data_IF_387401046370
#
_entry.id   IF_387401046370
#
_cell.length_a   1.000
_cell.length_b   1.000
_cell.length_c   1.000
_cell.angle_alpha   90.00
_cell.angle_beta   90.00
_cell.angle_gamma   90.00
#
_symmetry.space_group_name_H-M   'P 1'
#
loop_
_entity.id
_entity.type
_entity.pdbx_description
1 polymer ?
#
# COMPACT_ATOMS: atom_id res chain seq x y z
N UNK A 1 9.44 -66.55 26.20
CA UNK A 1 9.89 -66.85 24.55
C UNK A 1 8.91 -65.47 24.04
N UNK A 2 8.89 -65.01 24.56
CA UNK A 2 7.88 -63.38 24.55
C UNK A 2 8.34 -62.44 23.88
N UNK A 3 9.74 -61.82 24.21
CA UNK A 3 10.29 -60.66 24.12
C UNK A 3 10.97 -60.54 22.77
N UNK A 4 11.18 -61.62 22.00
CA UNK A 4 11.93 -61.65 20.64
C UNK A 4 11.04 -61.19 19.89
N UNK A 5 9.54 -61.31 19.94
CA UNK A 5 8.80 -60.89 18.53
C UNK A 5 8.98 -59.80 18.70
N UNK A 6 8.76 -58.95 19.71
CA UNK A 6 8.37 -57.44 20.22
C UNK A 6 9.82 -56.81 19.47
N UNK A 7 11.30 -57.28 19.79
CA UNK A 7 12.21 -56.65 19.27
C UNK A 7 12.14 -56.56 17.30
N UNK A 8 11.88 -58.00 17.21
CA UNK A 8 11.92 -57.91 15.86
C UNK A 8 10.66 -56.73 15.03
N UNK A 9 9.52 -56.56 15.74
CA UNK A 9 8.73 -55.09 15.15
C UNK A 9 9.55 -53.94 15.15
N UNK A 10 9.91 -53.37 16.63
CA UNK A 10 10.69 -52.84 16.55
C UNK A 10 11.86 -52.07 15.76
N UNK A 11 12.65 -52.93 15.22
CA UNK A 11 13.50 -52.68 14.44
C UNK A 11 13.04 -52.58 13.32
N UNK A 12 11.75 -52.98 12.90
CA UNK A 12 11.16 -53.15 11.22
C UNK A 12 10.42 -51.67 11.21
N UNK A 13 10.22 -50.95 12.57
CA UNK A 13 9.32 -49.63 12.46
C UNK A 13 10.63 -48.69 12.14
N UNK A 14 11.68 -48.62 12.73
CA UNK A 14 12.77 -47.88 12.78
C UNK A 14 13.10 -47.38 11.19
N UNK A 15 13.00 -49.09 10.82
CA UNK A 15 13.82 -49.33 9.16
C UNK A 15 13.25 -48.42 8.48
N UNK A 16 11.50 -48.04 8.44
CA UNK A 16 10.47 -47.60 7.80
C UNK A 16 10.74 -46.34 7.18
N UNK A 17 10.84 -46.27 8.95
CA UNK A 17 11.38 -44.19 8.89
C UNK A 17 12.67 -43.88 8.57
N UNK A 18 13.48 -44.87 8.39
CA UNK A 18 14.90 -44.00 7.34
C UNK A 18 15.11 -44.43 6.22
N UNK A 19 13.75 -45.43 5.47
CA UNK A 19 13.95 -45.21 4.41
C UNK A 19 12.87 -44.06 3.70
N UNK A 20 11.74 -43.62 4.83
CA UNK A 20 11.37 -42.47 4.10
C UNK A 20 12.30 -41.25 4.32
N UNK A 21 13.02 -40.97 5.31
CA UNK A 21 13.94 -39.93 5.81
C UNK A 21 14.86 -39.72 4.24
N UNK A 22 15.29 -40.72 3.66
CA UNK A 22 16.13 -40.23 2.43
C UNK A 22 15.62 -39.71 1.39
N UNK A 23 14.10 -39.36 0.81
CA UNK A 23 14.03 -38.99 -0.31
C UNK A 23 13.58 -37.55 -0.46
N UNK A 24 14.24 -36.67 0.23
CA UNK A 24 13.66 -35.18 0.03
C UNK A 24 15.27 -34.38 0.59
N UNK A 25 16.20 -35.14 -0.51
CA UNK A 25 17.05 -33.52 -1.07
C UNK A 25 16.70 -33.21 -2.39
N UNK A 26 16.31 -32.17 -2.67
CA UNK A 26 16.26 -31.57 -4.35
C UNK A 26 17.25 -30.94 -3.66
N UNK A 27 18.66 -30.67 -4.16
CA UNK A 27 19.66 -29.68 -4.57
C UNK A 27 18.96 -29.13 -5.76
N UNK A 28 18.46 -27.74 -5.92
CA UNK A 28 19.10 -26.86 -7.28
C UNK A 28 20.13 -25.76 -6.77
N UNK A 29 21.27 -26.15 -7.23
CA UNK A 29 21.90 -25.38 -7.84
C UNK A 29 22.15 -25.85 -9.05
N UNK A 30 22.41 -24.35 -9.79
CA UNK A 30 22.54 -23.72 -10.88
C UNK A 30 21.99 -22.37 -10.95
N UNK A 31 22.95 -21.43 -11.76
CA UNK A 31 24.26 -21.42 -12.02
C UNK A 31 23.99 -19.82 -12.30
N UNK A 32 25.49 -19.09 -11.73
CA UNK A 32 25.09 -17.59 -12.35
C UNK A 32 24.97 -17.36 -13.78
N UNK A 33 23.99 -16.15 -13.79
CA UNK A 33 24.45 -15.63 -15.18
C UNK A 33 23.90 -14.01 -14.77
N UNK A 34 25.43 -13.30 -15.11
CA UNK A 34 25.85 -11.59 -15.68
C UNK A 34 25.05 -10.73 -15.23
N UNK A 35 25.32 -9.68 -14.31
CA UNK A 35 25.46 -8.26 -14.60
C UNK A 35 25.31 -7.63 -16.02
N UNK A 36 24.33 -7.00 -16.46
CA UNK A 36 24.28 -6.28 -17.71
C UNK A 36 24.09 -4.75 -17.20
N UNK A 37 24.68 -4.13 -16.95
CA UNK A 37 25.25 -2.10 -16.08
C UNK A 37 25.17 -1.92 -17.39
N UNK A 38 24.27 -1.11 -18.08
CA UNK A 38 24.50 -0.10 -19.19
C UNK A 38 23.91 1.14 -18.95
N UNK A 39 24.75 1.85 -18.01
CA UNK A 39 24.89 2.82 -18.13
C UNK A 39 25.25 3.76 -20.00
N UNK A 40 23.85 4.68 -19.54
CA UNK A 40 24.23 5.71 -20.69
C UNK A 40 23.84 7.15 -20.60
N UNK A 41 24.42 7.78 -19.46
CA UNK A 41 23.98 9.46 -19.74
C UNK A 41 25.01 9.92 -20.92
N UNK A 42 23.67 10.55 -22.08
CA UNK A 42 24.42 11.84 -22.89
C UNK A 42 23.37 12.28 -22.96
N UNK A 43 22.97 13.38 -22.75
CA UNK A 43 23.45 14.55 -23.50
C UNK A 43 22.16 15.59 -24.21
N UNK A 44 22.09 16.96 -23.54
CA UNK A 44 20.95 17.72 -24.10
C UNK A 44 22.12 18.17 -25.10
N UNK A 45 22.23 19.05 -26.44
CA UNK A 45 21.75 20.26 -26.48
C UNK A 45 20.60 20.96 -27.17
N UNK A 46 20.30 22.24 -27.53
CA UNK A 46 20.48 23.01 -28.45
C UNK A 46 19.09 23.77 -28.46
N UNK A 47 19.24 25.20 -28.23
CA UNK A 47 18.41 26.22 -28.03
C UNK A 47 18.20 26.24 -29.90
N UNK A 48 17.26 26.94 -30.45
CA UNK A 48 17.17 27.36 -31.54
C UNK A 48 16.44 28.97 -31.42
N UNK A 49 16.96 29.99 -31.65
CA UNK A 49 16.48 31.66 -31.52
C UNK A 49 15.78 31.96 -32.91
N UNK A 50 14.74 32.31 -32.86
CA UNK A 50 14.26 33.87 -33.55
C UNK A 50 14.21 33.31 -35.19
N UNK A 51 13.05 33.86 -35.79
CA UNK A 51 13.32 34.90 -36.75
C UNK A 51 11.74 35.54 -36.29
N UNK A 52 12.20 37.18 -37.17
CA UNK A 52 11.07 38.00 -36.96
C UNK A 52 11.26 38.80 -38.20
N UNK A 53 10.20 39.19 -38.79
CA UNK A 53 10.25 40.33 -39.86
C UNK A 53 7.95 40.64 -39.71
N UNK A 54 8.03 41.76 -39.00
CA UNK A 54 8.05 43.10 -38.97
C UNK A 54 7.38 43.66 -40.20
N UNK A 55 6.21 44.20 -39.95
CA UNK A 55 5.90 45.84 -40.27
C UNK A 55 4.34 45.95 -40.21
N UNK A 56 4.34 47.37 -39.34
CA UNK A 56 3.44 47.89 -39.64
C UNK A 56 2.22 48.77 -38.19
N UNK A 57 3.50 50.05 -38.20
CA UNK A 57 2.74 50.79 -37.13
C UNK A 57 0.56 51.36 -37.36
N UNK A 58 -0.10 50.89 -36.29
CA UNK A 58 -0.74 52.25 -36.03
C UNK A 58 -1.42 51.44 -35.17
N UNK A 59 -1.60 52.60 -33.97
CA UNK A 59 -2.81 53.04 -33.43
C UNK A 59 -4.24 52.14 -33.61
N UNK A 60 -4.10 51.20 -32.09
CA UNK A 60 -5.70 52.52 -31.10
C UNK A 60 -6.01 51.67 -29.86
N UNK A 61 -6.16 52.37 -29.11
CA UNK A 61 -6.23 51.66 -27.65
C UNK A 61 -7.96 51.91 -27.18
N UNK A 62 -8.44 51.45 -27.50
CA UNK A 62 -9.70 51.51 -26.75
C UNK A 62 -9.79 51.39 -25.04
N UNK A 63 -9.82 52.74 -24.70
CA UNK A 63 -10.35 52.73 -23.34
C UNK A 63 -12.34 52.62 -23.32
N UNK A 64 -12.59 51.66 -22.31
CA UNK A 64 -13.80 52.10 -21.74
C UNK A 64 -13.96 52.59 -20.34
N UNK A 65 -14.45 54.10 -20.56
CA UNK A 65 -14.62 54.79 -19.73
C UNK A 65 -15.85 54.20 -18.53
N UNK A 66 -15.71 55.03 -17.49
CA UNK A 66 -17.01 55.75 -16.67
C UNK A 66 -16.29 56.18 -15.14
N UNK A 67 -16.01 56.75 -15.36
CA UNK A 67 -16.23 58.63 -14.90
C UNK A 67 -15.95 58.62 -13.22
N UNK A 68 -15.40 59.42 -12.54
CA UNK A 68 -14.84 59.60 -10.81
C UNK A 68 -15.02 60.98 -11.32
N UNK A 69 -16.19 61.69 -10.77
CA UNK A 69 -16.28 63.21 -10.18
C UNK A 69 -16.59 63.11 -8.78
N UNK A 70 -15.19 63.73 -8.46
CA UNK A 70 -15.43 63.97 -6.87
C UNK A 70 -15.79 65.53 -6.83
N UNK A 71 -16.72 65.85 -6.21
CA UNK A 71 -16.88 67.25 -5.14
C UNK A 71 -17.66 66.85 -3.72
N UNK A 72 -17.20 67.87 -2.60
CA UNK A 72 -16.89 68.26 -1.63
C UNK A 72 -18.29 68.15 -0.65
N UNK A 73 -17.83 67.91 0.56
CA UNK A 73 -18.60 68.06 1.71
C UNK A 73 -20.33 67.95 1.99
N UNK A 74 -20.44 66.74 3.05
CA UNK A 74 -21.08 66.94 4.05
C UNK A 74 -21.40 65.68 4.66
N UNK A 75 -21.08 65.92 5.92
CA UNK A 75 -21.68 64.19 7.45
C UNK A 75 -22.85 65.10 7.32
N UNK A 76 -23.48 64.03 7.27
CA UNK A 76 -24.57 63.34 8.15
C UNK A 76 -24.94 62.14 8.14
N UNK A 77 -25.45 62.37 9.96
CA UNK A 77 -25.70 60.83 9.94
C UNK A 77 -27.24 60.22 9.36
N UNK A 78 -27.29 58.82 9.27
CA UNK A 78 -28.24 58.04 10.67
C UNK A 78 -28.67 57.00 9.40
N UNK A 79 -28.43 55.67 10.35
CA UNK A 79 -29.00 54.66 10.50
C UNK A 79 -29.60 53.64 8.61
N UNK A 80 -28.81 52.62 9.32
CA UNK A 80 -29.83 51.46 8.16
C UNK A 80 -28.33 50.03 8.03
N UNK A 81 -28.83 48.93 9.26
CA UNK A 81 -28.42 47.78 9.11
C UNK A 81 -27.39 47.43 7.95
N UNK A 82 -26.45 46.79 8.52
CA UNK A 82 -25.53 44.78 8.43
C UNK A 82 -25.75 44.50 6.94
N UNK A 83 -24.69 43.89 6.48
CA UNK A 83 -24.82 42.58 5.29
C UNK A 83 -23.24 42.60 4.99
N UNK A 84 -22.78 41.60 6.69
CA UNK A 84 -21.32 40.87 6.47
C UNK A 84 -20.91 40.29 4.46
N UNK A 85 -20.54 40.93 3.75
CA UNK A 85 -19.59 39.55 2.71
C UNK A 85 -18.26 39.25 3.10
N UNK A 86 -18.69 37.66 3.44
CA UNK A 86 -17.41 37.14 3.62
C UNK A 86 -16.98 36.74 2.39
N UNK A 87 -15.81 37.14 2.14
CA UNK A 87 -15.02 36.29 0.61
C UNK A 87 -14.57 34.78 0.96
N UNK A 88 -15.67 34.17 0.21
CA UNK A 88 -14.89 32.67 0.13
C UNK A 88 -14.12 32.59 -1.25
N UNK A 89 -12.78 32.88 -0.95
CA UNK A 89 -11.33 32.41 -1.86
C UNK A 89 -11.73 31.18 -2.37
N UNK A 90 -12.28 30.40 -3.13
CA UNK A 90 -12.25 28.97 -3.42
C UNK A 90 -10.73 29.08 -4.21
N UNK A 91 -10.12 29.01 -3.32
CA UNK A 91 -8.54 28.42 -4.17
C UNK A 91 -8.86 26.73 -4.33
N UNK A 92 -8.95 26.46 -5.48
CA UNK A 92 -9.34 24.93 -6.12
C UNK A 92 -7.47 24.58 -5.86
N UNK A 93 -7.44 23.69 -4.99
CA UNK A 93 -7.01 22.46 -4.72
C UNK A 93 -7.21 21.55 -5.41
N UNK A 94 -6.49 21.13 -6.50
CA UNK A 94 -6.09 19.72 -7.46
C UNK A 94 -6.73 18.74 -6.46
N UNK A 95 -7.53 18.52 -5.68
CA UNK A 95 -7.22 16.83 -5.24
C UNK A 95 -7.03 15.72 -6.06
N UNK A 96 -5.39 15.50 -5.81
CA UNK A 96 -5.23 14.27 -6.90
C UNK A 96 -5.75 13.13 -6.03
N UNK A 97 -6.57 12.22 -6.74
CA UNK A 97 -7.14 11.08 -6.52
C UNK A 97 -7.33 10.47 -5.09
N UNK A 98 -8.61 10.78 -4.54
CA UNK A 98 -9.05 10.35 -3.66
C UNK A 98 -9.82 8.45 -4.18
N UNK A 99 -8.70 7.95 -4.70
CA UNK A 99 -8.92 6.34 -4.75
C UNK A 99 -9.78 6.13 -3.42
N UNK A 100 -11.24 5.35 -3.30
CA UNK A 100 -12.08 5.24 -2.72
C UNK A 100 -11.58 3.77 -1.65
N UNK A 101 -10.98 3.98 -0.47
CA UNK A 101 -10.36 3.21 0.17
C UNK A 101 -11.38 1.99 0.17
N UNK A 102 -11.29 0.82 0.06
CA UNK A 102 -12.09 -0.22 0.16
C UNK A 102 -11.46 -1.06 1.50
N UNK A 103 -12.86 -1.60 2.03
CA UNK A 103 -12.62 -2.48 3.51
C UNK A 103 -12.92 -3.94 2.73
N UNK A 104 -12.03 -5.29 3.19
CA UNK A 104 -12.23 -6.44 2.48
C UNK A 104 -12.28 -7.16 3.90
N UNK A 105 -13.13 -7.76 3.86
CA UNK A 105 -13.68 -8.59 5.47
C UNK A 105 -13.00 -10.29 4.70
N UNK A 106 -11.77 -10.99 5.42
CA UNK A 106 -11.00 -11.61 5.55
C UNK A 106 -11.09 -12.91 6.67
N UNK A 107 -12.38 -13.88 6.38
CA UNK A 107 -12.80 -15.14 7.57
C UNK A 107 -11.56 -16.23 7.15
N UNK A 108 -11.15 -17.46 8.12
CA UNK A 108 -10.67 -18.43 7.92
C UNK A 108 -11.39 -19.34 6.52
N UNK A 109 -12.78 -19.09 6.28
CA UNK A 109 -13.64 -19.82 4.96
C UNK A 109 -13.65 -19.31 3.60
N UNK A 110 -13.04 -18.05 3.77
CA UNK A 110 -12.53 -17.16 2.39
C UNK A 110 -11.50 -16.81 2.36
N UNK A 111 -10.35 -17.28 3.18
CA UNK A 111 -8.79 -16.83 3.33
C UNK A 111 -8.51 -17.04 1.62
N UNK A 112 -9.00 -18.29 0.93
CA UNK A 112 -8.24 -18.27 -0.26
C UNK A 112 -8.83 -17.92 -1.46
N UNK A 113 -9.59 -16.69 -1.44
CA UNK A 113 -9.49 -15.77 -2.23
C UNK A 113 -9.15 -14.47 -2.05
N UNK A 114 -8.01 -14.41 -0.99
CA UNK A 114 -7.58 -13.18 -0.55
C UNK A 114 -5.85 -13.77 -0.61
N UNK A 115 -5.76 -14.99 -0.54
CA UNK A 115 -4.48 -15.51 -0.27
C UNK A 115 -4.12 -16.83 -0.87
N UNK A 116 -3.11 -16.74 -1.59
CA UNK A 116 -2.65 -18.19 -2.28
C UNK A 116 -2.33 -19.32 -0.84
N UNK A 117 -1.82 -20.58 -1.14
CA UNK A 117 -1.54 -21.37 -0.08
C UNK A 117 0.23 -21.11 0.93
N UNK A 118 0.86 -20.31 -0.29
CA UNK A 118 1.83 -19.81 0.31
C UNK A 118 1.67 -18.50 1.44
N UNK A 119 0.27 -18.19 1.00
CA UNK A 119 0.53 -17.04 1.99
C UNK A 119 0.09 -15.43 1.28
N UNK A 120 0.44 -15.51 0.13
CA UNK A 120 1.01 -14.24 -0.81
C UNK A 120 -0.80 -13.81 -1.41
N UNK A 121 -0.70 -12.61 -1.19
CA UNK A 121 -1.80 -11.96 -1.33
C UNK A 121 -2.02 -11.68 -3.17
N UNK A 122 -3.79 -12.48 -3.66
CA UNK A 122 -3.54 -12.87 -4.84
C UNK A 122 -4.76 -12.17 -5.41
N UNK A 123 -5.68 -11.41 -4.76
CA UNK A 123 -7.19 -10.46 -4.82
C UNK A 123 -6.48 -9.48 -5.81
N UNK A 124 -7.10 -9.04 -6.54
CA UNK A 124 -6.78 -8.06 -7.53
C UNK A 124 -7.30 -6.44 -6.75
N UNK A 125 -8.81 -6.83 -6.13
CA UNK A 125 -9.48 -6.69 -6.13
C UNK A 125 -9.23 -5.31 -4.73
N UNK A 126 -8.14 -5.90 -3.87
CA UNK A 126 -7.42 -5.49 -2.39
C UNK A 126 -6.49 -4.18 -3.28
N UNK A 127 -6.37 -3.27 -2.91
CA UNK A 127 -5.20 -1.90 -3.45
C UNK A 127 -4.07 -1.49 -2.78
N UNK A 128 -4.10 -0.64 -2.92
CA UNK A 128 -2.88 0.11 -1.97
C UNK A 128 -3.56 0.46 -1.26
N UNK A 129 -3.32 1.11 0.23
CA UNK A 129 -4.09 1.82 1.12
C UNK A 129 -5.53 1.42 1.01
N UNK A 130 -6.11 0.24 0.91
CA UNK A 130 -7.30 -0.75 1.55
C UNK A 130 -7.06 -1.37 2.78
N UNK A 131 -7.80 -1.64 3.50
CA UNK A 131 -7.72 -2.23 4.42
C UNK A 131 -8.45 -3.70 4.44
N UNK A 132 -7.74 -4.51 5.22
CA UNK A 132 -8.16 -5.80 4.96
C UNK A 132 -8.53 -6.12 6.44
N UNK A 133 -10.04 -6.56 6.86
CA UNK A 133 -10.40 -6.78 8.01
C UNK A 133 -10.70 -8.18 8.08
N UNK A 134 -9.93 -8.54 8.95
CA UNK A 134 -9.84 -9.67 9.68
C UNK A 134 -11.03 -10.35 10.51
N UNK A 135 -11.73 -11.78 10.42
CA UNK A 135 -12.53 -11.89 11.55
C UNK A 135 -12.43 -13.47 11.79
N UNK A 136 -12.68 -13.59 12.96
CA UNK A 136 -12.66 -14.99 13.40
C UNK A 136 -11.14 -15.27 14.07
N UNK A 137 -11.05 -16.49 13.88
CA UNK A 137 -10.26 -17.75 14.37
C UNK A 137 -9.22 -18.00 12.77
N UNK A 138 -8.03 -17.71 12.64
CA UNK A 138 -7.12 -18.20 11.68
C UNK A 138 -6.03 -18.98 12.33
N UNK A 139 -5.58 -20.24 11.85
CA UNK A 139 -4.36 -20.99 12.48
C UNK A 139 -4.00 -21.69 11.50
N UNK A 140 -2.52 -21.59 11.49
CA UNK A 140 -1.17 -21.67 10.33
C UNK A 140 -1.52 -21.18 8.84
N UNK A 141 -2.26 -19.93 9.36
CA UNK A 141 -2.15 -18.80 7.95
C UNK A 141 -1.21 -17.93 7.88
N UNK A 142 -0.66 -17.81 6.36
CA UNK A 142 0.89 -17.23 6.31
C UNK A 142 -0.40 -15.65 5.38
N UNK A 143 0.45 -14.21 6.11
CA UNK A 143 -0.03 -13.44 5.33
C UNK A 143 0.84 -12.65 5.05
N UNK A 144 1.16 -12.76 3.53
CA UNK A 144 2.62 -11.83 3.39
C UNK A 144 1.56 -11.08 1.81
N UNK A 145 2.06 -9.65 2.82
CA UNK A 145 1.75 -8.50 1.75
C UNK A 145 3.25 -8.00 0.82
N UNK A 146 2.86 -7.36 0.12
CA UNK A 146 3.75 -6.73 -0.92
C UNK A 146 3.43 -5.21 -1.57
N UNK A 147 2.11 -4.92 -0.76
CA UNK A 147 1.53 -3.60 -1.08
C UNK A 147 1.32 -2.94 0.17
N UNK A 148 1.49 -1.57 0.44
CA UNK A 148 0.91 -0.57 1.69
C UNK A 148 -0.39 -0.94 1.93
N UNK A 149 -0.98 -1.43 2.79
CA UNK A 149 -2.58 -1.40 3.04
C UNK A 149 -2.22 -1.71 4.63
N UNK A 150 -3.58 -1.48 5.66
CA UNK A 150 -3.98 -1.82 6.71
C UNK A 150 -4.54 -3.21 6.52
N UNK A 151 -3.99 -4.13 7.83
CA UNK A 151 -4.88 -4.62 8.22
C UNK A 151 -4.78 -4.57 9.97
N UNK A 152 -6.55 -4.94 9.81
CA UNK A 152 -7.09 -4.69 11.14
C UNK A 152 -8.25 -5.78 11.37
N UNK A 153 -8.55 -6.31 12.88
CA UNK A 153 -10.23 -6.33 12.86
C UNK A 153 -10.74 -5.75 13.63
N UNK A 154 -11.79 -4.91 13.15
CA UNK A 154 -12.80 -4.36 13.37
C UNK A 154 -13.68 -4.38 14.88
N UNK A 155 -13.84 -5.78 14.83
CA UNK A 155 -14.72 -6.52 16.22
C UNK A 155 -13.77 -7.10 16.87
N UNK A 156 -12.29 -6.61 16.39
CA UNK A 156 -11.86 -7.57 18.18
C UNK A 156 -11.63 -8.65 18.30
N UNK A 157 -11.91 -9.71 17.29
CA UNK A 157 -12.35 -11.08 17.38
C UNK A 157 -11.11 -11.70 16.51
N UNK A 158 -10.67 -11.25 15.61
CA UNK A 158 -9.53 -11.53 14.99
C UNK A 158 -8.50 -12.66 15.64
N UNK A 159 -8.21 -14.00 15.69
CA UNK A 159 -7.58 -14.91 16.44
C UNK A 159 -6.63 -15.21 15.55
N UNK A 160 -5.25 -15.27 15.79
CA UNK A 160 -3.88 -15.57 14.65
C UNK A 160 -3.16 -16.62 15.61
N UNK A 161 -3.44 -17.48 15.39
CA UNK A 161 -2.91 -18.73 16.06
C UNK A 161 -1.70 -19.51 14.57
N UNK A 162 -0.39 -19.03 15.29
CA UNK A 162 0.51 -19.69 14.38
C UNK A 162 0.41 -19.15 13.27
N UNK A 163 0.07 -17.67 13.21
CA UNK A 163 -0.23 -17.35 11.81
C UNK A 163 0.33 -16.09 11.71
N UNK A 164 1.00 -15.85 10.72
CA UNK A 164 2.44 -14.93 10.96
C UNK A 164 1.96 -14.02 9.58
N UNK A 165 2.28 -12.33 9.79
CA UNK A 165 2.33 -11.14 9.10
C UNK A 165 3.46 -10.72 8.71
N UNK A 166 3.61 -10.86 7.47
CA UNK A 166 5.06 -10.37 6.68
C UNK A 166 4.74 -8.94 5.54
N UNK A 167 5.30 -8.49 5.75
CA UNK A 167 5.33 -7.10 5.08
C UNK A 167 6.64 -7.48 4.07
N UNK A 168 6.65 -7.44 3.14
CA UNK A 168 8.14 -7.55 1.69
C UNK A 168 7.77 -6.28 0.75
N UNK A 169 9.49 -6.08 0.87
CA UNK A 169 9.19 -5.13 0.00
C UNK A 169 7.91 -3.74 -0.06
N UNK A 170 7.39 -2.92 0.79
CA UNK A 170 6.65 -2.31 0.94
C UNK A 170 6.90 -0.83 1.27
N UNK A 171 6.43 -0.24 0.59
CA UNK A 171 6.86 1.11 0.57
C UNK A 171 6.00 2.36 0.13
N UNK A 172 5.66 3.27 0.86
CA UNK A 172 4.49 4.04 1.06
C UNK A 172 4.81 5.77 0.68
N UNK A 173 5.42 6.39 -0.45
CA UNK A 173 5.82 7.63 -0.77
C UNK A 173 4.56 8.72 -0.33
N UNK A 174 3.82 8.51 -0.24
CA UNK A 174 2.63 9.23 0.15
C UNK A 174 2.00 9.16 1.43
N UNK A 175 2.63 8.86 2.42
CA UNK A 175 1.72 8.42 3.37
C UNK A 175 3.05 8.01 4.93
N UNK A 176 2.41 8.58 5.90
CA UNK A 176 3.40 8.29 6.70
C UNK A 176 3.75 6.82 7.67
N UNK A 177 3.46 5.94 7.19
CA UNK A 177 3.17 4.43 7.44
C UNK A 177 3.42 3.45 5.80
N UNK A 178 3.83 3.10 5.85
CA UNK A 178 3.78 1.78 4.73
C UNK A 178 2.76 0.51 5.29
N UNK A 179 2.76 0.17 6.52
CA UNK A 179 2.08 -0.87 6.98
C UNK A 179 1.42 -0.55 8.43
N UNK A 180 0.43 -0.84 8.47
CA UNK A 180 -0.39 -1.01 9.89
C UNK A 180 -1.16 -1.86 10.55
N UNK A 181 -0.66 -2.56 10.93
CA UNK A 181 -1.37 -3.84 11.56
C UNK A 181 -1.69 -3.39 13.27
N UNK A 182 -3.35 -3.47 13.66
CA UNK A 182 -3.70 -3.33 14.94
C UNK A 182 -5.18 -4.13 14.96
N UNK A 183 -5.65 -3.98 16.39
CA UNK A 183 -6.77 -4.57 17.07
C UNK A 183 -6.78 -6.07 16.78
N UNK A 184 -5.36 -6.76 16.44
CA UNK A 184 -5.35 -8.64 16.22
C UNK A 184 -5.07 -9.14 17.82
N UNK A 185 -5.70 -10.53 17.82
CA UNK A 185 -4.97 -10.99 19.20
C UNK A 185 -4.42 -12.27 18.13
N UNK A 186 -2.55 -11.64 18.45
CA UNK A 186 -1.30 -12.81 17.86
C UNK A 186 -1.25 -13.94 18.92
N UNK A 187 -1.27 -15.22 18.28
CA UNK A 187 -0.74 -16.39 19.96
C UNK A 187 0.35 -17.35 18.64
N UNK A 188 1.14 -17.76 19.37
CA UNK A 188 2.80 -19.05 18.72
C UNK A 188 2.23 -20.02 20.16
N UNK A 189 2.51 -20.67 19.49
CA UNK A 189 2.83 -22.18 20.11
C UNK A 189 3.69 -23.15 19.70
N UNK A 190 4.09 -21.87 18.46
CA UNK A 190 5.62 -22.34 18.28
C UNK A 190 6.61 -22.59 19.47
N UNK A 191 7.46 -23.43 19.61
CA UNK A 191 8.59 -23.34 20.74
C UNK A 191 9.74 -22.46 20.08
N UNK A 192 9.94 -20.95 20.74
CA UNK A 192 10.73 -20.36 20.69
C UNK A 192 11.91 -20.83 19.94
N UNK A 193 12.34 -20.90 18.48
CA UNK A 193 13.22 -21.63 17.85
C UNK A 193 14.40 -19.68 17.51
N UNK A 194 15.17 -19.88 18.83
CA UNK A 194 15.50 -18.50 19.12
C UNK A 194 16.12 -18.04 17.57
N UNK A 195 15.99 -16.77 17.44
CA UNK A 195 16.27 -16.10 16.33
C UNK A 195 17.85 -15.99 16.16
N UNK A 196 18.13 -16.81 14.89
CA UNK A 196 19.42 -16.54 14.31
C UNK A 196 20.11 -15.74 13.42
#
# INVERSE_FOLDING_TARGET
MRSKRIIGFSIMFILIFLLMGLNTVCASNIDDLDYNLSDSLESSPVSNAIDLDNVGVSDDSESNYISDSIDEDSISNMDGSIEEISNENSQSESKIGDSEKSIHTVTEENYSSYFDSDGNLINSLVKANDTINLSGNFSNKKFVINIPLTITSTESDAILKNSPIFYYNVSNENFAYDAIVSNLKIESDIPDISAV
#
